data_IF_605560147821
#
_entry.id   IF_605560147821
#
_cell.length_a   1.000
_cell.length_b   1.000
_cell.length_c   1.000
_cell.angle_alpha   90.00
_cell.angle_beta   90.00
_cell.angle_gamma   90.00
#
_symmetry.space_group_name_H-M   'P 1'
#
loop_
_entity.id
_entity.type
_entity.pdbx_description
1 polymer ?
#
# COMPACT_ATOMS: atom_id res chain seq x y z
N UNK A 1 3.36 -0.67 -0.63
CA UNK A 1 3.47 -1.52 0.37
C UNK A 1 3.82 -0.88 1.43
N UNK A 2 4.17 0.07 1.60
CA UNK A 2 3.88 0.89 2.86
C UNK A 2 2.99 1.16 3.31
N UNK A 3 1.77 1.71 2.64
CA UNK A 3 0.89 2.13 3.16
C UNK A 3 0.08 0.79 3.22
N UNK A 4 0.29 -0.15 2.98
CA UNK A 4 -0.80 -1.05 3.15
C UNK A 4 -0.10 -1.93 4.86
N UNK A 5 0.98 -1.94 4.55
CA UNK A 5 1.93 -2.37 5.76
C UNK A 5 1.69 -1.93 7.37
N UNK A 6 0.90 -0.25 6.91
CA UNK A 6 0.57 0.60 7.83
C UNK A 6 -0.46 0.85 8.37
N UNK A 7 -1.67 0.35 7.40
CA UNK A 7 -2.75 0.62 7.61
C UNK A 7 -3.78 -1.21 8.32
N UNK A 8 -3.00 -1.97 7.62
CA UNK A 8 -3.06 -3.50 8.52
C UNK A 8 -4.88 -4.34 7.96
N UNK A 9 -5.49 -4.49 9.22
CA UNK A 9 -6.70 -4.77 8.56
C UNK A 9 -7.36 -3.55 7.96
N UNK A 10 -7.10 -2.41 7.95
CA UNK A 10 -8.01 -1.69 6.82
C UNK A 10 -6.98 -1.02 6.30
N UNK A 11 -6.38 -1.85 5.26
CA UNK A 11 -5.81 -1.67 4.33
C UNK A 11 -7.08 -1.97 2.98
N UNK A 12 -7.61 -1.23 2.33
CA UNK A 12 -8.69 -1.11 1.22
C UNK A 12 -8.39 -0.17 0.50
N UNK A 13 -9.06 -0.33 -1.02
CA UNK A 13 -8.81 0.85 -2.18
C UNK A 13 -8.94 2.12 -1.80
N UNK A 14 -9.47 2.30 -0.73
CA UNK A 14 -9.95 3.91 0.06
C UNK A 14 -9.60 4.60 0.67
N UNK A 15 -8.82 3.65 1.69
CA UNK A 15 -7.70 3.53 2.89
C UNK A 15 -6.51 4.17 2.27
N UNK A 16 -6.28 2.99 1.63
CA UNK A 16 -4.88 2.93 0.96
C UNK A 16 -4.65 4.42 -0.10
N UNK A 17 -5.67 4.54 -0.50
CA UNK A 17 -5.53 5.93 -1.46
C UNK A 17 -5.18 6.95 -0.37
N UNK A 18 -6.03 7.05 0.50
CA UNK A 18 -5.93 8.20 1.22
C UNK A 18 -4.58 8.32 2.16
N UNK A 19 -3.96 7.16 2.52
CA UNK A 19 -3.30 7.34 3.00
C UNK A 19 -2.03 7.56 2.36
N UNK A 20 -1.82 7.24 1.12
CA UNK A 20 -0.99 7.50 -0.25
C UNK A 20 -1.21 9.14 -0.35
N UNK A 21 -1.89 9.92 -0.33
CA UNK A 21 -2.57 11.12 -0.68
C UNK A 21 -1.89 11.78 0.99
N UNK A 22 -1.62 11.09 2.24
CA UNK A 22 -1.39 11.88 3.25
C UNK A 22 -0.08 11.52 3.65
N UNK A 23 0.24 11.19 2.94
CA UNK A 23 2.34 10.53 3.10
C UNK A 23 3.01 11.86 1.58
N UNK A 24 2.59 12.09 0.62
CA UNK A 24 3.07 12.24 -0.49
C UNK A 24 2.16 13.66 -1.22
N UNK A 25 0.99 14.17 -0.34
CA UNK A 25 0.38 15.56 -0.99
C UNK A 25 -0.41 14.98 -2.38
N UNK A 26 -0.40 13.92 -3.06
CA UNK A 26 -0.75 13.87 -3.91
C UNK A 26 -2.01 12.95 -3.99
N UNK A 27 -2.98 12.95 -5.07
CA UNK A 27 -3.96 12.59 -5.10
C UNK A 27 -3.76 11.45 -6.23
N UNK A 28 -4.14 9.90 -6.67
CA UNK A 28 -4.13 8.95 -7.54
C UNK A 28 -5.35 8.53 -7.85
N UNK A 29 -5.43 8.28 -8.99
CA UNK A 29 -6.75 7.90 -9.60
C UNK A 29 -6.92 6.76 -8.96
N UNK A 30 -8.05 5.93 -9.25
CA UNK A 30 -8.70 4.55 -8.37
C UNK A 30 -8.37 3.76 -10.07
N UNK A 31 -8.08 3.82 -11.05
CA UNK A 31 -7.30 3.15 -12.24
C UNK A 31 -6.09 2.61 -11.59
N UNK A 32 -5.00 3.83 -11.57
CA UNK A 32 -4.19 3.59 -11.41
C UNK A 32 -3.74 3.42 -9.99
N UNK A 33 -4.48 2.85 -9.04
CA UNK A 33 -4.40 2.82 -7.58
C UNK A 33 -4.22 1.13 -7.55
N UNK A 34 -5.55 1.07 -8.41
CA UNK A 34 -6.10 -0.40 -8.61
C UNK A 34 -5.08 -1.82 -9.83
N UNK A 35 -4.68 -1.19 -10.67
CA UNK A 35 -3.83 -1.35 -11.30
C UNK A 35 -2.30 -1.80 -10.49
N UNK A 36 -2.13 -0.70 -9.60
CA UNK A 36 -0.85 -0.88 -9.17
C UNK A 36 -0.77 -2.05 -8.01
N UNK A 37 -2.00 -2.30 -7.62
CA UNK A 37 -2.31 -3.44 -6.37
C UNK A 37 -2.18 -4.10 -6.83
N UNK A 38 -2.79 -4.77 -8.25
CA UNK A 38 -2.93 -5.47 -8.79
C UNK A 38 -1.41 -6.41 -9.29
N UNK A 39 -0.67 -5.08 -9.94
CA UNK A 39 0.78 -5.57 -10.32
C UNK A 39 1.73 -5.83 -8.84
N UNK A 40 1.61 -5.54 -7.70
CA UNK A 40 2.15 -6.17 -6.56
C UNK A 40 1.45 -7.56 -6.52
N UNK A 41 -0.02 -7.95 -6.54
CA UNK A 41 -0.53 -9.42 -6.17
C UNK A 41 0.17 -10.20 -7.37
N UNK A 42 0.08 -10.10 -8.65
CA UNK A 42 0.53 -10.44 -9.84
C UNK A 42 2.43 -10.59 -9.71
N UNK A 43 2.96 -10.09 -8.64
CA UNK A 43 4.39 -10.04 -8.49
C UNK A 43 4.43 -11.11 -6.74
N UNK A 44 3.50 -11.63 -6.40
CA UNK A 44 3.69 -12.10 -5.34
C UNK A 44 4.18 -11.60 -3.83
N UNK A 45 3.99 -9.97 -4.33
CA UNK A 45 4.06 -9.38 -3.07
C UNK A 45 2.91 -8.66 -2.02
N UNK A 46 1.70 -8.89 -2.18
CA UNK A 46 0.64 -8.54 -1.59
C UNK A 46 -0.46 -9.79 -1.42
N UNK A 47 -1.60 -10.19 -1.21
CA UNK A 47 -2.37 -10.74 -0.85
C UNK A 47 -3.59 -10.00 -1.19
N UNK A 48 -4.60 -10.51 -1.26
CA UNK A 48 -5.97 -10.05 -1.30
C UNK A 48 -7.18 -11.26 -0.52
N UNK A 49 -7.75 -10.21 0.22
CA UNK A 49 -9.27 -11.22 0.89
C UNK A 49 -10.39 -10.64 0.60
N UNK A 50 -11.56 -11.33 1.02
CA UNK A 50 -12.63 -10.05 1.36
C UNK A 50 -12.74 -10.16 2.77
N UNK A 51 -13.42 -9.11 2.86
CA UNK A 51 -14.05 -8.15 4.36
C UNK A 51 -15.00 -8.90 4.55
N UNK A 52 -15.53 -9.27 5.84
CA UNK A 52 -16.36 -9.72 6.49
C UNK A 52 -17.92 -9.02 5.72
N UNK A 53 -18.88 -9.29 5.44
CA UNK A 53 -20.23 -8.63 5.41
C UNK A 53 -20.42 -7.20 6.11
N UNK A 54 -20.41 -6.39 5.99
CA UNK A 54 -21.06 -5.36 7.09
C UNK A 54 -22.20 -5.60 7.39
N UNK A 55 -22.37 -5.52 8.77
CA UNK A 55 -23.92 -6.07 9.21
C UNK A 55 -24.68 -5.07 9.52
N UNK A 56 -25.26 -4.26 7.95
CA UNK A 56 -26.40 -4.05 7.81
C UNK A 56 -26.68 -3.56 6.31
N UNK A 57 -27.40 -4.48 5.71
CA UNK A 57 -28.55 -4.56 4.54
C UNK A 57 -27.62 -4.16 3.39
N UNK A 58 -26.67 -5.56 2.84
CA UNK A 58 -26.45 -5.26 1.55
C UNK A 58 -24.68 -4.67 0.96
N UNK A 59 -24.25 -4.79 2.40
CA UNK A 59 -22.78 -3.73 1.71
C UNK A 59 -21.69 -4.53 1.26
N UNK A 60 -21.43 -3.98 0.23
CA UNK A 60 -20.67 -4.88 -0.86
C UNK A 60 -19.17 -5.07 0.14
N UNK A 61 -18.51 -6.26 0.00
CA UNK A 61 -17.65 -6.67 0.52
C UNK A 61 -16.00 -5.60 -0.23
N UNK A 62 -15.26 -5.22 1.02
CA UNK A 62 -14.10 -4.99 0.42
C UNK A 62 -13.16 -5.74 0.64
N UNK A 63 -12.73 -5.58 -0.99
CA UNK A 63 -11.25 -6.17 -0.83
C UNK A 63 -10.16 -5.68 -0.06
N UNK A 64 -9.74 -6.50 0.78
CA UNK A 64 -8.54 -6.34 1.86
C UNK A 64 -7.52 -6.66 1.12
N UNK A 65 -6.17 -5.86 1.27
CA UNK A 65 -5.08 -6.37 0.84
C UNK A 65 -4.33 -6.58 2.11
N UNK A 66 -2.95 -7.32 2.19
CA UNK A 66 -1.90 -7.50 3.25
C UNK A 66 -0.31 -7.78 2.16
N UNK A 67 0.41 -7.40 2.97
CA UNK A 67 1.90 -8.23 2.43
C UNK A 67 2.17 -9.65 2.50
N UNK A 68 2.46 -10.33 2.09
CA UNK A 68 3.03 -11.70 1.73
C UNK A 68 4.57 -11.36 2.57
N UNK A 69 5.25 -12.50 2.94
CA UNK A 69 6.76 -11.94 3.65
C UNK A 69 7.48 -11.85 2.45
N UNK A 70 7.32 -12.31 1.54
CA UNK A 70 8.75 -11.35 0.35
C UNK A 70 7.99 -10.49 -0.13
N UNK A 71 6.89 -9.61 0.19
CA UNK A 71 6.15 -7.72 0.22
C UNK A 71 6.77 -7.28 1.41
N UNK A 72 6.76 -8.07 2.45
CA UNK A 72 7.70 -7.22 4.11
C UNK A 72 9.34 -7.36 3.27
N UNK A 73 9.49 -8.24 3.39
CA UNK A 73 10.98 -8.39 3.04
C UNK A 73 11.47 -7.72 1.50
N UNK A 74 10.57 -7.42 0.54
CA UNK A 74 10.58 -6.38 -0.58
C UNK A 74 10.51 -4.77 0.11
N UNK A 75 9.62 -5.01 0.98
CA UNK A 75 9.32 -3.24 2.04
C UNK A 75 11.12 -2.81 2.42
N UNK A 76 11.69 -3.58 3.45
CA UNK A 76 12.40 -3.43 4.09
C UNK A 76 13.71 -3.42 3.52
N UNK A 77 13.79 -4.07 2.56
CA UNK A 77 14.64 -3.95 1.34
C UNK A 77 14.88 -2.47 0.64
N UNK A 78 13.90 -1.92 0.35
CA UNK A 78 13.50 -0.58 -0.29
C UNK A 78 13.63 0.58 1.05
N UNK A 79 13.16 0.10 2.15
CA UNK A 79 13.39 1.14 3.14
C UNK A 79 15.02 1.26 3.65
N UNK A 80 16.10 0.13 3.50
CA UNK A 80 16.96 -0.10 4.00
C UNK A 80 18.22 0.65 2.66
N UNK A 81 17.70 0.45 1.40
CA UNK A 81 18.20 1.00 0.69
C UNK A 81 18.01 2.48 0.10
N UNK A 82 17.11 3.45 0.64
CA UNK A 82 16.50 4.72 0.66
C UNK A 82 17.50 5.27 1.47
N UNK A 83 17.12 4.55 3.30
CA UNK A 83 18.17 5.64 4.10
C UNK A 83 19.55 5.31 4.06
N UNK A 84 20.18 4.63 3.30
CA UNK A 84 21.98 4.61 2.55
C UNK A 84 22.01 5.47 1.31
N UNK A 85 20.95 5.31 0.68
CA UNK A 85 21.05 6.13 -0.49
C UNK A 85 21.03 7.99 0.06
N UNK A 86 20.27 8.08 1.07
CA UNK A 86 19.65 9.46 1.63
C UNK A 86 20.96 10.01 2.67
N UNK A 87 21.86 9.11 3.16
CA UNK A 87 23.38 8.80 4.09
C UNK A 87 24.02 9.70 2.81
N UNK A 88 24.23 9.29 1.66
CA UNK A 88 24.90 9.76 1.15
C UNK A 88 24.97 11.01 0.16
N UNK A 89 24.05 11.91 -0.16
CA UNK A 89 23.56 12.78 -0.99
C UNK A 89 23.29 13.69 -0.08
N UNK A 90 23.87 14.77 0.03
CA UNK A 90 23.86 16.48 0.68
C UNK A 90 22.02 16.91 0.05
N UNK A 91 21.47 17.32 1.26
CA UNK A 91 20.39 17.71 1.75
C UNK A 91 19.85 18.48 0.10
N UNK A 92 18.61 18.70 -0.11
CA UNK A 92 18.32 19.03 -1.61
C UNK A 92 18.28 20.13 -1.21
N UNK A 93 18.10 21.53 -1.80
CA UNK A 93 17.97 22.80 -1.55
C UNK A 93 16.59 23.09 -1.65
N UNK A 94 15.79 23.87 -0.65
CA UNK A 94 13.98 24.07 -0.71
C UNK A 94 13.58 24.40 -1.97
#
# INVERSE_FOLDING_TARGET
>A
LLSIWKLKDNAYGVTIRADFKNITGKMLNYGSLYNTLYRLAQRGLVKTSESAPLSRQGGRRKILYALTSQGETALAEAQKIQKLAWKEIPDLPD
#
